data_IF_656834415373
#
_entry.id   IF_656834415373
#
_cell.length_a   1.000
_cell.length_b   1.000
_cell.length_c   1.000
_cell.angle_alpha   90.00
_cell.angle_beta   90.00
_cell.angle_gamma   90.00
#
_symmetry.space_group_name_H-M   'P 1'
#
loop_
_entity.id
_entity.type
_entity.pdbx_description
1 polymer ?
#
# COMPACT_ATOMS: atom_id res chain seq x y z
N UNK A 1 -16.92 -14.19 17.83
CA UNK A 1 -15.55 -13.82 17.99
C UNK A 1 -15.16 -12.32 17.78
N UNK A 2 -14.13 -11.43 18.71
CA UNK A 2 -13.58 -10.41 18.99
C UNK A 2 -13.04 -9.74 18.22
N UNK A 3 -13.01 -8.74 18.10
CA UNK A 3 -11.53 -8.16 17.19
C UNK A 3 -11.26 -6.38 17.62
N UNK A 4 -10.08 -6.41 18.31
CA UNK A 4 -9.42 -4.97 18.54
C UNK A 4 -8.48 -4.46 17.61
N UNK A 5 -8.71 -2.94 17.58
CA UNK A 5 -8.20 -2.19 16.73
C UNK A 5 -7.88 -0.74 17.86
N UNK A 6 -6.34 -0.43 17.80
CA UNK A 6 -6.17 0.80 18.37
C UNK A 6 -5.49 1.19 17.00
N UNK A 7 -5.65 2.60 17.04
CA UNK A 7 -5.11 3.24 16.21
C UNK A 7 -4.35 4.80 16.90
N UNK A 8 -3.63 5.02 16.69
CA UNK A 8 -2.54 5.90 17.11
C UNK A 8 -1.59 7.34 16.20
N UNK A 9 -1.27 8.05 16.27
CA UNK A 9 -0.92 9.26 15.57
C UNK A 9 0.01 9.82 15.88
N UNK A 10 1.46 9.59 15.91
CA UNK A 10 2.91 10.48 16.67
C UNK A 10 3.32 11.29 15.06
N UNK A 11 4.08 12.05 15.79
CA UNK A 11 5.09 13.40 15.14
C UNK A 11 6.58 12.35 15.20
N UNK A 12 7.25 12.07 14.23
CA UNK A 12 8.35 11.85 13.65
C UNK A 12 9.04 12.91 12.89
N UNK A 13 10.14 13.74 13.20
CA UNK A 13 10.48 15.13 12.31
C UNK A 13 9.54 15.77 11.68
N UNK A 14 8.71 16.07 12.58
CA UNK A 14 7.20 16.85 12.29
C UNK A 14 6.28 16.07 11.23
N UNK A 15 6.91 14.71 10.87
CA UNK A 15 5.84 14.31 10.24
C UNK A 15 5.33 13.47 10.64
N UNK A 16 3.64 12.96 10.02
CA UNK A 16 3.16 11.96 10.47
C UNK A 16 3.23 10.31 10.62
N UNK A 17 3.76 9.93 11.51
CA UNK A 17 3.15 8.62 11.74
C UNK A 17 1.90 8.12 12.03
N UNK A 18 1.99 7.31 11.43
CA UNK A 18 0.12 6.02 11.78
C UNK A 18 0.48 5.01 11.73
N UNK A 19 -0.29 4.44 13.16
CA UNK A 19 0.23 3.04 13.32
C UNK A 19 -1.02 2.25 13.56
N UNK A 20 -1.68 1.61 12.99
CA UNK A 20 -2.37 0.72 13.48
C UNK A 20 -2.34 -0.82 14.01
N UNK A 21 -2.56 -0.99 15.40
CA UNK A 21 -2.63 -2.54 15.80
C UNK A 21 -3.67 -3.05 15.78
N UNK A 22 -3.81 -4.56 15.48
CA UNK A 22 -5.26 -4.76 15.09
C UNK A 22 -5.04 -6.20 15.54
N UNK A 23 -5.95 -6.91 16.89
CA UNK A 23 -5.72 -8.16 17.19
C UNK A 23 -7.31 -8.74 16.84
N UNK A 24 -7.32 -10.16 16.42
CA UNK A 24 -8.44 -11.04 16.12
C UNK A 24 -8.03 -12.17 16.78
N UNK A 25 -9.31 -12.11 17.91
CA UNK A 25 -9.53 -13.08 19.15
C UNK A 25 -9.64 -14.73 18.23
N UNK A 26 -10.22 -14.65 17.25
CA UNK A 26 -11.20 -16.05 16.91
C UNK A 26 -9.91 -16.65 15.78
N UNK A 27 -9.00 -15.85 15.28
CA UNK A 27 -8.23 -16.24 14.32
C UNK A 27 -6.36 -16.37 15.26
N UNK A 28 -6.43 -15.70 16.45
CA UNK A 28 -5.72 -15.32 16.75
C UNK A 28 -4.13 -14.41 16.25
N UNK A 29 -4.99 -13.99 14.92
CA UNK A 29 -4.08 -13.03 14.64
C UNK A 29 -3.82 -11.79 14.92
N UNK A 30 -3.03 -11.34 14.89
CA UNK A 30 -2.30 -10.04 15.37
C UNK A 30 -1.66 -8.92 14.16
N UNK A 31 -1.59 -8.10 14.03
CA UNK A 31 -0.85 -7.11 12.94
C UNK A 31 -0.66 -5.86 13.59
N UNK A 32 0.71 -5.57 13.17
CA UNK A 32 1.06 -3.91 12.98
C UNK A 32 1.16 -3.44 11.78
N UNK A 33 0.41 -1.97 11.46
CA UNK A 33 0.35 -1.28 10.28
C UNK A 33 1.23 -0.23 10.64
N UNK A 34 1.77 0.20 9.66
CA UNK A 34 2.73 1.96 9.89
C UNK A 34 2.50 2.56 8.71
N UNK A 35 2.21 3.61 8.73
CA UNK A 35 2.62 5.06 7.69
C UNK A 35 3.41 6.25 8.11
N UNK A 36 4.38 6.30 7.28
CA UNK A 36 5.05 7.75 7.42
C UNK A 36 4.46 7.92 6.21
N UNK A 37 4.12 9.79 6.30
CA UNK A 37 4.08 10.48 5.03
C UNK A 37 5.66 11.36 5.08
N UNK A 38 6.49 11.40 4.84
CA UNK A 38 7.28 12.50 4.66
C UNK A 38 6.91 13.85 3.82
N UNK A 39 6.47 13.85 2.68
CA UNK A 39 5.62 14.77 2.22
C UNK A 39 4.39 14.40 1.22
N UNK A 40 3.77 15.06 0.14
CA UNK A 40 3.22 14.48 -0.75
C UNK A 40 3.13 13.36 -1.26
N UNK A 41 4.59 13.97 -2.21
CA UNK A 41 4.92 12.77 -3.09
C UNK A 41 5.44 11.44 -2.69
N UNK A 42 5.78 11.71 -1.24
CA UNK A 42 7.06 10.81 -0.63
C UNK A 42 5.93 10.21 0.47
N UNK A 43 5.83 8.47 0.66
CA UNK A 43 5.24 7.76 1.69
C UNK A 43 6.01 6.42 1.73
N UNK A 44 6.42 5.87 3.13
CA UNK A 44 6.46 4.65 3.14
C UNK A 44 5.13 4.18 4.16
N UNK A 45 5.00 2.42 3.57
CA UNK A 45 4.18 2.33 4.34
C UNK A 45 4.01 0.23 5.09
N UNK A 46 4.15 0.15 6.10
CA UNK A 46 4.50 -0.95 6.51
C UNK A 46 3.75 -1.76 7.07
N UNK A 47 3.45 -3.39 6.51
CA UNK A 47 2.78 -4.33 7.47
C UNK A 47 3.52 -5.35 8.24
N UNK A 48 3.57 -5.81 9.29
CA UNK A 48 4.03 -6.82 10.34
C UNK A 48 2.76 -7.97 10.68
N UNK A 49 2.92 -9.05 10.56
CA UNK A 49 1.72 -9.98 11.48
C UNK A 49 2.60 -10.88 12.72
N UNK A 50 2.39 -10.56 13.40
CA UNK A 50 2.84 -11.20 14.51
C UNK A 50 3.30 -12.39 14.43
N UNK A 51 4.27 -13.14 14.94
CA UNK A 51 4.46 -14.74 15.21
C UNK A 51 4.82 -15.43 13.87
N UNK A 52 4.62 -14.66 12.26
CA UNK A 52 4.70 -15.11 11.35
C UNK A 52 6.27 -14.70 10.44
N UNK A 53 6.67 -13.83 10.75
CA UNK A 53 7.55 -13.28 10.10
C UNK A 53 7.50 -12.59 9.47
N UNK A 54 6.01 -12.36 8.58
CA UNK A 54 5.75 -11.46 7.50
C UNK A 54 5.77 -10.04 7.75
N UNK A 55 6.23 -9.43 6.91
CA UNK A 55 6.75 -8.29 6.72
C UNK A 55 6.95 -7.75 5.47
N UNK A 56 6.23 -6.58 4.95
CA UNK A 56 6.52 -5.63 3.86
C UNK A 56 6.48 -4.74 4.20
N UNK A 57 7.53 -3.94 3.52
CA UNK A 57 7.52 -2.38 3.48
C UNK A 57 7.41 -1.72 1.96
N UNK A 58 6.25 -0.92 2.24
CA UNK A 58 5.82 -0.53 0.28
C UNK A 58 6.62 1.22 0.24
N UNK A 59 7.03 1.92 -0.38
CA UNK A 59 7.43 2.84 -0.57
C UNK A 59 6.82 3.25 -1.58
N UNK A 60 5.45 4.58 -1.57
CA UNK A 60 4.95 5.22 -3.00
C UNK A 60 5.34 6.81 -3.17
N UNK A 61 6.00 6.87 -4.10
CA UNK A 61 6.61 7.89 -4.86
C UNK A 61 5.44 8.46 -5.83
N UNK A 62 4.96 9.55 -5.69
CA UNK A 62 3.82 10.26 -6.38
C UNK A 62 4.19 11.39 -6.81
N UNK A 63 4.41 12.07 -8.31
CA UNK A 63 4.67 12.46 -9.13
C UNK A 63 3.91 12.92 -10.14
N UNK A 64 4.04 14.64 -10.35
CA UNK A 64 2.93 15.42 -11.57
C UNK A 64 1.76 15.40 -11.04
N UNK A 65 1.65 16.16 -9.65
CA UNK A 65 0.50 16.33 -8.50
C UNK A 65 -0.45 14.65 -8.16
N UNK A 66 0.17 13.99 -8.55
CA UNK A 66 -0.59 12.42 -8.74
C UNK A 66 -1.09 11.52 -9.70
N UNK A 67 -0.29 12.34 -10.62
CA UNK A 67 -0.77 11.65 -12.41
C UNK A 67 0.61 10.54 -12.84
N UNK A 68 1.50 10.20 -11.87
CA UNK A 68 2.32 8.78 -11.98
C UNK A 68 2.30 8.85 -10.62
N UNK A 69 2.36 7.03 -10.57
CA UNK A 69 2.62 6.67 -8.71
C UNK A 69 3.49 5.62 -9.20
N UNK A 70 4.86 5.26 -8.42
CA UNK A 70 5.72 4.69 -8.64
C UNK A 70 5.51 3.83 -7.02
N UNK A 71 5.74 2.26 -6.78
CA UNK A 71 5.45 1.43 -5.60
C UNK A 71 6.20 0.33 -5.68
N UNK A 72 7.28 0.76 -5.43
CA UNK A 72 8.02 -1.14 -5.16
C UNK A 72 8.00 -1.52 -3.24
N UNK A 73 8.06 -2.82 -3.37
CA UNK A 73 7.62 -3.37 -1.92
C UNK A 73 7.88 -4.40 -1.67
N UNK A 74 8.77 -4.38 -0.65
CA UNK A 74 9.61 -5.93 0.00
C UNK A 74 9.27 -6.65 0.80
N UNK A 75 8.52 -7.51 0.52
CA UNK A 75 8.49 -8.71 1.52
C UNK A 75 10.05 -9.39 1.78
N UNK A 76 10.10 -8.75 3.18
CA UNK A 76 10.95 -9.54 4.35
C UNK A 76 11.28 -10.90 4.25
N UNK A 77 9.96 -11.91 4.82
CA UNK A 77 9.71 -13.14 4.57
C UNK A 77 10.34 -13.82 3.70
N UNK A 78 9.90 -13.31 2.30
CA UNK A 78 10.05 -14.26 0.88
C UNK A 78 10.92 -13.74 0.18
N UNK A 79 12.16 -12.67 0.67
CA UNK A 79 13.48 -11.70 0.67
C UNK A 79 12.97 -11.09 -1.04
N UNK A 80 12.08 -10.69 -1.40
CA UNK A 80 11.76 -10.78 -2.73
C UNK A 80 10.76 -9.47 -2.88
N UNK A 81 10.66 -8.70 -4.00
CA UNK A 81 10.49 -7.01 -4.68
C UNK A 81 9.11 -7.46 -5.41
N UNK A 82 8.36 -6.39 -5.10
CA UNK A 82 7.27 -6.37 -5.89
C UNK A 82 7.09 -5.19 -6.94
N UNK A 83 6.77 -4.78 -7.72
CA UNK A 83 6.34 -3.35 -8.22
C UNK A 83 5.31 -2.85 -8.67
N UNK A 84 4.92 -1.75 -8.90
CA UNK A 84 4.23 -1.20 -9.50
C UNK A 84 4.05 0.60 -9.70
N UNK A 85 3.77 0.66 -11.41
CA UNK A 85 3.25 1.52 -11.61
C UNK A 85 2.21 1.66 -12.07
N UNK A 86 1.22 3.29 -11.99
CA UNK A 86 0.27 3.86 -12.29
C UNK A 86 0.47 5.34 -13.13
N UNK A 87 -0.32 5.62 -13.81
CA UNK A 87 -0.80 6.59 -14.89
C UNK A 87 -2.04 6.61 -14.86
N UNK A 88 -2.54 8.08 -14.29
CA UNK A 88 -3.57 8.42 -14.74
C UNK A 88 -4.18 9.25 -16.11
N UNK A 89 -4.66 8.64 -16.88
CA UNK A 89 -5.05 9.09 -18.36
C UNK A 89 -6.29 10.16 -18.59
N UNK A 90 -6.83 10.76 -19.68
CA UNK A 90 -7.83 11.29 -19.88
C UNK A 90 -9.00 10.76 -18.94
N UNK A 91 -9.96 11.89 -18.48
CA UNK A 91 -11.26 11.21 -17.80
C UNK A 91 -11.09 10.78 -16.73
N UNK A 92 -10.09 10.79 -15.99
CA UNK A 92 -9.92 9.99 -14.18
C UNK A 92 -9.57 8.53 -14.94
N UNK A 93 -9.62 8.03 -15.52
CA UNK A 93 -8.85 6.77 -15.88
C UNK A 93 -7.25 6.10 -15.70
N UNK A 94 -7.29 4.87 -14.53
CA UNK A 94 -5.91 4.92 -14.83
C UNK A 94 -5.73 3.79 -14.88
N UNK A 95 -4.49 3.45 -15.51
CA UNK A 95 -3.99 1.77 -15.85
C UNK A 95 -2.67 1.95 -14.96
N UNK A 96 -2.64 0.65 -15.06
CA UNK A 96 -1.71 0.98 -13.67
C UNK A 96 -0.99 -0.81 -13.94
N UNK A 97 0.37 -0.99 -13.80
CA UNK A 97 1.46 -2.43 -14.13
C UNK A 97 2.17 -2.51 -12.71
N UNK A 98 2.03 -3.83 -12.94
CA UNK A 98 2.91 -4.67 -11.92
C UNK A 98 3.20 -5.86 -12.19
N UNK A 99 4.77 -6.17 -11.03
CA UNK A 99 5.48 -7.18 -11.42
C UNK A 99 5.69 -7.97 -10.05
N UNK A 100 5.07 -9.11 -9.80
CA UNK A 100 5.29 -9.76 -8.56
C UNK A 100 6.34 -11.01 -8.82
N UNK A 101 7.70 -10.90 -8.21
CA UNK A 101 8.55 -11.44 -9.01
C UNK A 101 8.65 -12.80 -8.47
N UNK A 102 7.98 -13.03 -7.02
CA UNK A 102 8.02 -14.55 -6.60
C UNK A 102 7.28 -15.60 -7.73
N UNK A 103 6.29 -14.91 -8.17
CA UNK A 103 5.84 -15.76 -9.02
C UNK A 103 5.92 -15.04 -10.24
N UNK A 104 6.88 -14.26 -10.99
CA UNK A 104 6.83 -13.54 -12.21
C UNK A 104 6.13 -13.26 -13.34
N UNK A 105 5.11 -12.68 -12.13
CA UNK A 105 3.69 -12.29 -13.06
C UNK A 105 3.81 -10.90 -13.35
N UNK A 106 3.38 -10.58 -14.65
CA UNK A 106 3.24 -9.27 -14.69
C UNK A 106 1.20 -8.85 -14.97
N UNK A 107 1.09 -8.03 -14.13
CA UNK A 107 -0.48 -7.47 -14.28
C UNK A 107 -0.57 -5.82 -14.84
N UNK A 108 -1.55 -5.97 -15.59
CA UNK A 108 -2.02 -5.12 -16.28
C UNK A 108 -3.36 -4.70 -16.08
N UNK A 109 -3.45 -3.65 -15.75
CA UNK A 109 -4.63 -2.93 -14.88
C UNK A 109 -5.17 -1.78 -15.43
N UNK A 110 -6.52 -1.30 -15.93
CA UNK A 110 -7.54 -0.42 -16.63
C UNK A 110 -8.45 -0.16 -15.36
N UNK A 111 -8.29 1.06 -14.79
CA UNK A 111 -10.13 1.35 -14.10
C UNK A 111 -10.36 2.25 -14.32
N UNK A 112 -11.52 2.96 -14.54
CA UNK A 112 -12.51 3.90 -15.20
C UNK A 112 -13.42 4.33 -14.18
N UNK A 113 -13.12 5.60 -13.63
CA UNK A 113 -13.75 6.55 -12.64
C UNK A 113 -14.71 7.70 -12.95
N UNK A 114 -15.71 7.13 -14.18
CA UNK A 114 -16.64 8.28 -15.04
C UNK A 114 -17.78 8.35 -14.42
N UNK A 115 -18.33 9.97 -14.20
CA UNK A 115 -19.78 9.82 -13.88
C UNK A 115 -20.59 10.03 -14.48
N UNK A 116 -20.36 9.70 -16.18
CA UNK A 116 -21.25 9.29 -17.10
C UNK A 116 -21.31 8.49 -17.74
N UNK A 117 -20.38 8.18 -17.81
CA UNK A 117 -20.20 6.47 -18.82
C UNK A 117 -20.12 5.44 -17.69
N UNK A 118 -20.30 5.66 -16.19
CA UNK A 118 -19.67 4.72 -15.66
C UNK A 118 -18.50 4.17 -14.94
N UNK A 119 -18.29 3.40 -14.04
CA UNK A 119 -16.93 3.11 -13.78
C UNK A 119 -16.53 1.54 -13.83
N UNK A 120 -15.49 1.06 -14.48
CA UNK A 120 -14.95 -0.20 -14.43
C UNK A 120 -13.58 -0.46 -13.81
N UNK A 121 -13.88 -2.38 -13.25
CA UNK A 121 -12.08 -2.48 -12.98
C UNK A 121 -11.99 -3.38 -13.77
#
# INVERSE_FOLDING_TARGET
>A
DARFQFMNSIRVFEKPLNLTYIHARGSGFTTLEGSLVFDPANKLSTNYVFGSGHCKAKYTFSHGGGVRTFEPCYDLMNNTWDFAASHKVFGGDVIKASYHTPKKLVGLEWSRDSKEMGSFK
#
